data_IF_574559342246
#
_entry.id   IF_574559342246
#
_cell.length_a   1.000
_cell.length_b   1.000
_cell.length_c   1.000
_cell.angle_alpha   90.00
_cell.angle_beta   90.00
_cell.angle_gamma   90.00
#
_symmetry.space_group_name_H-M   'P 1'
#
loop_
_entity.id
_entity.type
_entity.pdbx_description
1 polymer ?
#
# COMPACT_ATOMS: atom_id res chain seq x y z
N UNK A 1 -12.31 -13.36 1.40
CA UNK A 1 -11.07 -13.58 1.14
C UNK A 1 -10.10 -12.17 1.68
N UNK A 2 -9.34 -12.73 2.88
CA UNK A 2 -9.19 -11.11 3.93
C UNK A 2 -7.60 -10.88 3.15
N UNK A 3 -7.66 -10.06 2.50
CA UNK A 3 -6.33 -9.20 2.38
C UNK A 3 -5.28 -9.65 2.30
N UNK A 4 -4.65 -10.38 0.86
CA UNK A 4 -3.33 -10.22 0.54
C UNK A 4 -2.43 -8.88 0.66
N UNK A 5 -1.39 -9.13 1.43
CA UNK A 5 -0.49 -8.54 0.93
C UNK A 5 -0.92 -6.49 1.02
N UNK A 6 -0.47 -5.98 2.05
CA UNK A 6 -0.59 -4.36 2.32
C UNK A 6 0.03 -4.03 1.10
N UNK A 7 0.65 -4.57 0.00
CA UNK A 7 1.09 -3.30 -1.06
C UNK A 7 0.24 -3.47 -2.18
N UNK A 8 -0.73 -4.50 -1.88
CA UNK A 8 -1.83 -4.73 -2.80
C UNK A 8 -3.54 -3.66 -2.76
N UNK A 9 -3.43 -3.53 -1.31
CA UNK A 9 -3.95 -2.80 -0.38
C UNK A 9 -3.85 -1.15 -1.27
N UNK A 10 -2.33 -0.44 -0.99
CA UNK A 10 -2.06 0.63 -1.28
C UNK A 10 -2.21 0.77 -2.74
N UNK A 11 -2.24 -0.37 -3.78
CA UNK A 11 -2.58 -0.35 -5.38
C UNK A 11 -4.25 0.28 -5.51
N UNK A 12 -4.50 -0.58 -4.59
CA UNK A 12 -6.01 -0.56 -5.05
C UNK A 12 -6.56 0.76 -4.73
N UNK A 13 -6.21 1.25 -3.76
CA UNK A 13 -6.68 2.43 -2.78
C UNK A 13 -5.66 3.95 -3.60
N UNK A 14 -4.82 3.68 -3.70
CA UNK A 14 -4.34 4.52 -4.99
C UNK A 14 -5.19 4.94 -6.19
N UNK A 15 -4.99 3.72 -7.10
CA UNK A 15 -6.30 3.28 -8.38
C UNK A 15 -7.12 4.35 -8.18
N UNK A 16 -8.20 4.47 -7.02
CA UNK A 16 -8.96 5.28 -6.63
C UNK A 16 -9.37 6.81 -6.76
N UNK A 17 -7.63 7.49 -6.36
CA UNK A 17 -7.58 8.45 -6.60
C UNK A 17 -7.59 9.08 -8.09
N UNK A 18 -7.14 8.41 -8.95
CA UNK A 18 -7.57 8.56 -10.67
C UNK A 18 -8.85 8.81 -10.95
N UNK A 19 -9.83 7.73 -10.35
CA UNK A 19 -11.49 7.90 -10.71
C UNK A 19 -11.67 9.56 -9.93
N UNK A 20 -11.29 9.50 -9.14
CA UNK A 20 -11.79 10.87 -7.89
C UNK A 20 -10.68 12.25 -8.58
N UNK A 21 -10.11 11.82 -9.31
CA UNK A 21 -9.43 13.04 -9.92
C UNK A 21 -10.39 13.32 -11.55
N UNK A 22 -10.37 11.92 -12.26
CA UNK A 22 -11.01 12.25 -13.82
C UNK A 22 -12.54 12.61 -13.23
N UNK A 23 -13.13 12.15 -12.41
CA UNK A 23 -14.34 12.44 -11.91
C UNK A 23 -14.45 14.28 -11.51
N UNK A 24 -13.73 14.49 -10.84
CA UNK A 24 -13.34 15.95 -10.51
C UNK A 24 -12.84 16.93 -11.48
N UNK A 25 -12.16 16.55 -12.33
CA UNK A 25 -11.76 17.28 -13.61
C UNK A 25 -13.22 17.55 -14.45
N UNK A 26 -13.83 16.02 -14.68
CA UNK A 26 -14.85 16.40 -15.49
C UNK A 26 -16.32 17.15 -14.96
N UNK A 27 -16.19 17.13 -13.68
CA UNK A 27 -17.51 17.96 -13.53
C UNK A 27 -17.10 19.98 -13.18
N UNK A 28 -15.96 19.43 -12.57
CA UNK A 28 -15.29 21.12 -12.00
C UNK A 28 -14.42 21.90 -12.86
N UNK A 29 -13.84 20.97 -13.70
CA UNK A 29 -13.51 22.01 -15.32
C UNK A 29 -13.95 22.57 -15.92
N UNK A 30 -14.95 22.50 -16.23
CA UNK A 30 -16.14 23.01 -17.05
C UNK A 30 -16.85 24.01 -16.58
N UNK A 31 -17.26 24.15 -15.01
CA UNK A 31 -17.64 25.29 -14.63
C UNK A 31 -16.38 26.38 -14.28
N UNK A 32 -15.51 26.25 -14.10
CA UNK A 32 -13.87 27.01 -13.53
C UNK A 32 -13.16 27.28 -15.27
N UNK A 33 -13.30 26.98 -16.05
CA UNK A 33 -12.84 26.71 -17.73
C UNK A 33 -13.95 26.59 -18.28
N UNK A 34 -15.15 27.52 -19.14
CA UNK A 34 -16.10 27.09 -20.12
C UNK A 34 -15.35 26.55 -21.20
N UNK A 35 -14.38 27.10 -21.54
CA UNK A 35 -13.65 26.23 -23.17
C UNK A 35 -13.63 24.52 -23.17
N UNK A 36 -13.86 24.39 -21.97
CA UNK A 36 -13.48 22.70 -21.77
C UNK A 36 -15.25 21.79 -21.38
N UNK A 37 -16.26 22.55 -22.02
CA UNK A 37 -17.55 21.72 -21.78
C UNK A 37 -17.70 21.04 -23.02
N UNK A 38 -16.83 21.61 -24.50
CA UNK A 38 -16.39 20.70 -25.50
C UNK A 38 -15.76 19.30 -25.30
N UNK A 39 -14.67 19.08 -24.27
CA UNK A 39 -13.37 18.31 -24.18
C UNK A 39 -14.02 17.31 -22.92
N UNK A 40 -15.22 17.58 -22.33
CA UNK A 40 -15.88 16.85 -21.40
C UNK A 40 -15.58 15.24 -21.35
N UNK A 41 -15.40 14.42 -22.89
CA UNK A 41 -15.46 13.24 -23.02
C UNK A 41 -14.60 12.82 -22.37
N UNK A 42 -13.01 13.79 -23.37
CA UNK A 42 -12.28 13.16 -22.82
C UNK A 42 -11.48 12.44 -21.25
N UNK A 43 -12.43 13.49 -20.23
CA UNK A 43 -12.33 13.14 -19.00
C UNK A 43 -13.27 11.92 -19.04
N UNK A 44 -14.26 11.80 -19.05
CA UNK A 44 -15.19 10.62 -19.17
C UNK A 44 -14.26 9.21 -19.81
N UNK A 45 -13.58 9.24 -20.64
CA UNK A 45 -13.01 8.27 -21.50
C UNK A 45 -11.73 8.16 -20.39
N UNK A 46 -10.93 9.00 -19.45
CA UNK A 46 -9.77 8.95 -18.90
C UNK A 46 -10.48 8.10 -17.47
N UNK A 47 -11.71 8.64 -16.74
CA UNK A 47 -12.47 7.66 -15.69
C UNK A 47 -13.08 6.20 -15.87
N UNK A 48 -13.51 6.32 -17.49
CA UNK A 48 -13.78 4.58 -17.81
C UNK A 48 -12.19 4.09 -17.74
N UNK A 49 -11.37 4.17 -18.35
CA UNK A 49 -9.94 4.39 -18.52
C UNK A 49 -9.89 3.85 -16.98
N UNK A 50 -9.39 4.44 -16.27
CA UNK A 50 -9.05 4.69 -14.31
C UNK A 50 -10.18 3.38 -13.85
N UNK A 51 -11.41 3.04 -14.51
CA UNK A 51 -12.24 2.04 -13.56
C UNK A 51 -11.84 0.80 -14.05
N UNK A 52 -11.78 0.54 -15.73
CA UNK A 52 -10.99 -0.90 -16.07
C UNK A 52 -9.80 -0.79 -15.42
N UNK A 53 -8.74 0.29 -14.88
CA UNK A 53 -7.61 -0.26 -14.20
C UNK A 53 -7.87 -0.50 -12.66
N UNK A 54 -9.14 -0.34 -12.32
CA UNK A 54 -9.50 -0.70 -10.91
C UNK A 54 -9.60 -1.77 -10.60
N UNK A 55 -10.49 -2.60 -12.35
CA UNK A 55 -10.99 -3.98 -12.38
C UNK A 55 -9.98 -5.04 -12.19
N UNK A 56 -9.14 -4.34 -13.01
CA UNK A 56 -7.50 -4.98 -12.91
C UNK A 56 -6.88 -5.48 -12.32
N UNK A 57 -6.69 -4.15 -10.96
CA UNK A 57 -6.21 -4.26 -9.65
C UNK A 57 -7.33 -5.12 -8.27
N UNK A 58 -8.54 -5.54 -8.74
CA UNK A 58 -9.20 -6.26 -8.12
C UNK A 58 -8.99 -7.47 -8.55
N UNK A 59 -8.66 -7.87 -9.94
CA UNK A 59 -8.68 -9.36 -10.04
C UNK A 59 -7.07 -9.64 -10.38
N UNK A 60 -6.12 -8.62 -9.94
CA UNK A 60 -4.38 -9.27 -9.30
C UNK A 60 -3.81 -9.12 -11.04
N UNK A 61 -4.61 -8.68 -12.14
CA UNK A 61 -4.04 -8.38 -13.45
C UNK A 61 -3.17 -7.53 -13.97
N UNK A 62 -1.84 -7.86 -14.39
CA UNK A 62 -1.04 -6.77 -15.19
C UNK A 62 -0.30 -6.03 -14.15
N UNK A 63 0.30 -6.73 -12.91
CA UNK A 63 1.68 -6.29 -12.05
C UNK A 63 1.80 -4.71 -12.52
N UNK A 64 3.21 -4.63 -12.44
CA UNK A 64 4.07 -3.67 -12.81
C UNK A 64 3.73 -2.81 -13.81
N UNK A 65 3.54 -3.60 -15.39
CA UNK A 65 3.44 -3.00 -16.26
C UNK A 65 1.99 -2.45 -16.42
N UNK A 66 1.10 -2.78 -15.62
CA UNK A 66 -0.32 -2.22 -15.45
C UNK A 66 -0.25 -0.61 -14.97
N UNK A 67 0.25 -0.95 -13.31
CA UNK A 67 0.77 0.45 -13.17
C UNK A 67 1.38 1.49 -13.84
N UNK A 68 2.96 0.89 -14.04
CA UNK A 68 3.11 1.98 -15.56
C UNK A 68 2.48 2.84 -16.73
N UNK A 69 1.98 1.91 -17.02
CA UNK A 69 0.94 2.22 -18.66
C UNK A 69 0.06 2.73 -17.93
N UNK A 70 -0.53 2.95 -16.64
CA UNK A 70 -1.21 4.28 -16.17
C UNK A 70 -0.84 5.07 -16.07
N UNK A 71 0.44 5.58 -15.51
CA UNK A 71 1.22 6.32 -14.85
C UNK A 71 1.43 7.54 -16.35
N UNK A 72 1.76 6.30 -17.39
CA UNK A 72 1.83 6.76 -18.54
C UNK A 72 0.80 7.94 -18.96
N UNK A 73 -0.82 7.32 -18.81
CA UNK A 73 -1.41 7.78 -19.39
C UNK A 73 -2.06 8.75 -18.69
N UNK A 74 -1.60 8.61 -17.38
CA UNK A 74 -2.19 10.08 -16.03
C UNK A 74 -1.07 11.61 -16.45
N UNK A 75 0.04 10.95 -16.78
CA UNK A 75 0.99 12.02 -17.48
C UNK A 75 0.28 12.77 -18.68
N UNK A 76 -0.15 11.81 -20.01
CA UNK A 76 -0.38 12.43 -20.89
C UNK A 76 -1.78 13.58 -20.91
N UNK A 77 -2.60 12.72 -19.87
CA UNK A 77 -3.98 13.18 -19.58
C UNK A 77 -3.47 14.87 -18.89
N UNK A 78 -2.46 14.85 -17.76
CA UNK A 78 -2.15 15.88 -17.31
C UNK A 78 -1.85 16.77 -18.24
N UNK A 79 -1.00 16.16 -18.66
CA UNK A 79 0.14 17.56 -20.07
C UNK A 79 -0.71 18.05 -20.78
N UNK A 80 -1.70 17.48 -21.52
CA UNK A 80 -2.66 17.85 -22.54
C UNK A 80 -4.21 18.76 -21.70
N UNK A 81 -3.82 18.57 -20.09
CA UNK A 81 -4.73 19.55 -19.59
C UNK A 81 -4.14 20.84 -19.39
N UNK A 82 -2.78 20.83 -18.72
CA UNK A 82 -1.98 22.14 -18.10
C UNK A 82 -1.83 22.91 -19.83
N UNK A 83 -1.27 22.38 -21.06
CA UNK A 83 -1.32 22.64 -22.17
C UNK A 83 -2.70 23.80 -22.87
N UNK A 84 -3.86 23.19 -22.22
CA UNK A 84 -5.45 23.75 -22.84
C UNK A 84 -5.36 24.95 -21.89
N UNK A 85 -5.21 24.77 -20.55
CA UNK A 85 -5.72 25.95 -19.26
C UNK A 85 -3.92 27.14 -19.47
N UNK A 86 -3.60 26.79 -20.35
CA UNK A 86 -1.97 27.61 -19.88
C UNK A 86 -1.18 26.82 -18.94
N UNK A 87 0.63 26.48 -18.97
CA UNK A 87 1.01 25.54 -18.58
C UNK A 87 1.95 26.49 -17.43
N UNK A 88 2.03 27.91 -17.54
CA UNK A 88 1.98 28.29 -16.41
C UNK A 88 1.27 29.35 -15.39
N UNK A 89 0.19 29.34 -15.94
CA UNK A 89 -0.60 30.42 -15.47
C UNK A 89 -1.48 29.90 -14.36
N UNK A 90 -1.73 28.53 -14.48
CA UNK A 90 -3.11 27.74 -13.36
C UNK A 90 -2.07 26.99 -12.56
N UNK A 91 -2.96 26.81 -10.97
CA UNK A 91 -2.59 25.61 -10.26
C UNK A 91 -2.92 24.63 -10.67
N UNK A 92 -3.59 24.24 -11.82
CA UNK A 92 -4.03 22.62 -11.92
C UNK A 92 -2.17 21.56 -12.90
N UNK A 93 -0.95 22.56 -12.54
CA UNK A 93 0.13 21.73 -12.84
C UNK A 93 0.67 21.42 -11.46
N UNK A 94 -0.19 21.22 -10.16
CA UNK A 94 0.20 20.99 -9.01
C UNK A 94 -0.50 19.24 -9.15
N UNK A 95 -1.59 19.07 -10.57
CA UNK A 95 -1.50 18.04 -10.32
C UNK A 95 -0.74 16.72 -11.07
N UNK A 96 0.52 17.61 -11.88
CA UNK A 96 1.77 16.36 -11.97
C UNK A 96 1.97 16.08 -10.32
N UNK A 97 2.46 16.51 -9.53
CA UNK A 97 3.24 16.58 -8.09
C UNK A 97 2.17 15.67 -7.65
N UNK A 98 0.77 15.74 -8.10
CA UNK A 98 0.10 14.56 -6.80
C UNK A 98 0.12 13.10 -7.39
N UNK A 99 -0.30 12.94 -9.05
CA UNK A 99 0.27 12.30 -10.01
C UNK A 99 1.61 11.33 -9.60
N UNK A 100 2.76 12.39 -9.42
CA UNK A 100 3.80 11.63 -9.32
C UNK A 100 4.28 11.45 -8.26
N UNK A 101 3.64 11.58 -7.15
CA UNK A 101 3.99 11.18 -5.66
C UNK A 101 2.96 9.70 -5.83
N UNK A 102 1.94 9.88 -6.26
CA UNK A 102 0.61 8.40 -6.21
C UNK A 102 1.92 7.06 -7.12
N UNK A 103 1.82 7.66 -8.12
CA UNK A 103 2.51 6.81 -8.83
C UNK A 103 4.23 6.18 -8.54
N UNK A 104 4.83 7.22 -7.76
CA UNK A 104 6.72 6.68 -7.09
C UNK A 104 6.34 5.42 -5.78
N UNK A 105 4.95 5.88 -4.87
CA UNK A 105 4.55 5.19 -3.71
C UNK A 105 4.06 3.30 -4.60
N UNK A 106 2.83 3.69 -5.52
CA UNK A 106 2.74 2.27 -6.19
C UNK A 106 3.78 1.73 -7.14
N UNK A 107 4.40 2.25 -8.00
CA UNK A 107 5.29 1.47 -8.93
C UNK A 107 6.68 1.31 -8.30
N UNK A 108 7.15 1.78 -6.80
CA UNK A 108 8.29 2.06 -6.83
C UNK A 108 9.27 2.76 -6.45
N UNK A 109 10.63 3.34 -6.45
CA UNK A 109 11.20 4.28 -6.56
C UNK A 109 11.92 4.50 -7.78
N UNK A 110 12.46 3.56 -8.62
CA UNK A 110 12.69 3.57 -9.89
C UNK A 110 11.92 4.04 -10.57
N UNK A 111 10.96 3.35 -10.86
CA UNK A 111 9.84 4.02 -12.23
C UNK A 111 9.41 4.74 -11.58
N UNK A 112 9.29 5.47 -10.29
CA UNK A 112 8.18 6.40 -10.30
C UNK A 112 9.25 7.82 -10.64
N UNK A 113 10.73 7.57 -10.66
CA UNK A 113 11.03 8.44 -10.46
C UNK A 113 11.48 8.81 -11.91
N UNK A 114 11.60 7.66 -12.78
CA UNK A 114 11.43 7.59 -14.10
C UNK A 114 10.42 8.47 -14.92
N UNK A 115 9.43 7.75 -14.29
CA UNK A 115 8.19 8.40 -14.77
C UNK A 115 8.10 10.07 -14.48
N UNK A 116 8.22 10.55 -13.19
CA UNK A 116 8.72 12.34 -12.80
C UNK A 116 9.73 12.97 -14.08
N UNK A 117 10.56 12.00 -14.69
CA UNK A 117 11.48 12.42 -15.27
C UNK A 117 11.38 12.85 -16.59
N UNK A 118 10.19 11.72 -17.49
CA UNK A 118 9.64 11.89 -18.06
C UNK A 118 8.29 12.88 -18.38
N UNK A 119 7.50 12.89 -17.29
CA UNK A 119 6.71 14.47 -17.08
C UNK A 119 7.51 15.20 -17.11
N UNK A 120 8.25 15.72 -16.69
CA UNK A 120 9.82 16.93 -16.79
C UNK A 120 10.01 17.41 -17.75
N UNK A 121 10.23 16.41 -18.76
CA UNK A 121 10.85 16.29 -20.36
C UNK A 121 9.41 16.75 -21.10
N UNK A 122 8.35 16.23 -20.66
CA UNK A 122 7.03 16.52 -21.44
C UNK A 122 6.62 17.85 -21.58
N UNK A 123 6.14 17.74 -20.03
CA UNK A 123 6.07 19.80 -19.74
C UNK A 123 7.26 20.69 -20.06
N UNK A 124 8.11 20.70 -19.63
CA UNK A 124 9.22 21.55 -20.26
C UNK A 124 9.61 21.66 -21.85
N UNK A 125 9.25 20.41 -23.14
CA UNK A 125 8.88 20.93 -23.98
C UNK A 125 7.40 21.68 -24.35
N UNK A 126 6.49 21.10 -23.46
CA UNK A 126 5.35 21.86 -24.21
C UNK A 126 5.70 23.51 -23.85
N UNK A 127 6.37 24.02 -22.97
CA UNK A 127 6.78 25.09 -22.22
C UNK A 127 7.53 26.05 -23.68
N UNK A 128 8.51 25.09 -23.75
CA UNK A 128 9.46 25.65 -25.62
C UNK A 128 8.90 25.66 -26.11
N UNK A 129 8.01 24.68 -26.62
CA UNK A 129 7.68 25.27 -28.40
C UNK A 129 6.47 25.92 -28.07
N UNK A 130 5.43 26.63 -26.74
CA UNK A 130 4.56 27.70 -26.13
C UNK A 130 5.76 28.85 -26.48
N UNK A 131 6.90 28.64 -26.18
CA UNK A 131 7.80 29.89 -26.31
C UNK A 131 7.82 29.93 -27.55
N UNK A 132 8.78 29.01 -28.45
CA UNK A 132 8.85 29.29 -29.89
C UNK A 132 7.92 29.67 -31.11
N UNK A 133 6.35 29.66 -30.18
CA UNK A 133 5.33 29.90 -31.57
C UNK A 133 4.60 28.99 -31.62
N UNK A 134 5.16 27.55 -31.59
CA UNK A 134 4.65 26.52 -32.30
C UNK A 134 3.74 25.43 -31.65
N UNK A 135 3.14 25.90 -30.58
CA UNK A 135 1.80 25.79 -30.22
C UNK A 135 1.37 27.22 -29.63
N UNK A 136 -0.27 26.94 -29.70
CA UNK A 136 -1.11 28.23 -28.71
C UNK A 136 -0.65 27.92 -27.06
N UNK A 137 -0.20 29.23 -26.69
CA UNK A 137 -0.31 29.26 -25.07
C UNK A 137 -1.90 29.12 -24.78
N UNK A 138 -2.60 28.31 -24.02
CA UNK A 138 -3.61 28.40 -23.11
C UNK A 138 -4.80 28.54 -24.05
N UNK A 139 -4.88 27.92 -24.87
CA UNK A 139 -6.25 28.03 -25.98
C UNK A 139 -8.03 27.90 -25.42
N UNK A 140 -7.70 27.50 -23.91
CA UNK A 140 -9.23 27.34 -23.26
C UNK A 140 -8.47 27.98 -21.83
N UNK A 141 -7.62 28.97 -22.14
CA UNK A 141 -7.20 29.63 -20.61
C UNK A 141 -8.11 30.68 -20.18
N UNK A 142 -8.56 31.18 -18.84
CA UNK A 142 -9.68 32.08 -18.60
C UNK A 142 -8.56 33.38 -19.10
N UNK A 143 -9.09 34.71 -19.05
CA UNK A 143 -8.31 35.94 -19.63
C UNK A 143 -7.02 36.24 -18.80
N UNK A 144 -7.04 35.72 -17.27
CA UNK A 144 -5.83 36.42 -16.43
C UNK A 144 -4.70 35.06 -16.53
N UNK A 145 -5.15 33.84 -16.95
CA UNK A 145 -4.22 33.13 -17.25
C UNK A 145 -3.16 32.81 -18.55
N UNK A 146 -4.51 33.35 -19.66
CA UNK A 146 -4.08 33.46 -21.06
C UNK A 146 -2.66 34.48 -21.35
N UNK A 147 -2.34 35.08 -20.80
CA UNK A 147 -0.99 36.15 -20.82
C UNK A 147 -0.44 34.81 -20.66
N UNK A 148 0.96 35.15 -21.77
CA UNK A 148 2.40 34.00 -22.23
C UNK A 148 2.92 34.85 -21.05
N UNK A 149 3.64 33.81 -20.09
CA UNK A 149 4.86 34.35 -19.41
C UNK A 149 5.90 34.41 -20.59
N UNK A 150 6.81 36.01 -19.98
CA UNK A 150 8.17 36.02 -20.49
C UNK A 150 9.22 34.68 -20.70
N UNK A 151 9.84 34.75 -21.35
CA UNK A 151 10.80 33.80 -21.91
C UNK A 151 11.85 33.53 -20.79
N UNK A 152 12.36 34.38 -19.94
CA UNK A 152 12.79 34.02 -18.41
C UNK A 152 12.33 33.57 -17.39
N UNK A 153 10.79 33.65 -17.19
CA UNK A 153 9.52 33.38 -16.06
C UNK A 153 9.61 32.27 -16.78
N UNK A 154 9.26 31.85 -18.06
CA UNK A 154 9.44 30.46 -19.07
C UNK A 154 10.38 29.17 -18.51
N UNK A 155 11.34 29.78 -18.86
CA UNK A 155 12.72 29.27 -18.53
C UNK A 155 12.80 28.41 -17.06
N UNK A 156 12.50 29.90 -15.72
CA UNK A 156 12.42 29.53 -14.55
C UNK A 156 11.41 28.67 -14.09
N UNK A 157 10.45 28.67 -14.56
CA UNK A 157 8.96 28.26 -14.04
C UNK A 157 9.39 26.19 -14.32
N UNK A 158 9.80 26.56 -15.68
CA UNK A 158 9.91 25.07 -16.50
C UNK A 158 11.09 24.39 -15.73
N UNK A 159 12.66 24.95 -14.65
CA UNK A 159 13.88 24.52 -14.38
C UNK A 159 13.27 24.14 -13.04
N UNK A 160 12.11 25.22 -12.26
CA UNK A 160 11.82 24.82 -10.68
C UNK A 160 10.73 23.77 -10.48
N UNK A 161 9.84 23.63 -12.13
CA UNK A 161 9.16 22.51 -12.01
C UNK A 161 9.70 21.03 -11.92
N UNK A 162 10.74 20.86 -12.94
CA UNK A 162 10.91 19.52 -13.46
C UNK A 162 12.17 19.26 -11.87
N UNK A 163 13.11 20.63 -11.21
CA UNK A 163 13.74 20.31 -9.90
C UNK A 163 12.54 19.74 -8.56
N UNK A 164 11.61 20.39 -8.48
CA UNK A 164 10.76 20.07 -7.56
C UNK A 164 9.80 18.84 -7.33
N UNK A 165 9.41 18.34 -9.04
CA UNK A 165 8.94 17.29 -9.19
C UNK A 165 9.76 16.07 -9.28
N UNK A 166 11.09 16.15 -10.09
CA UNK A 166 11.94 15.20 -9.36
C UNK A 166 12.33 14.85 -7.99
N UNK A 167 12.72 15.84 -7.61
CA UNK A 167 13.11 15.99 -5.96
C UNK A 167 11.97 15.57 -5.42
N UNK A 168 10.58 15.62 -4.98
CA UNK A 168 9.70 15.08 -4.36
C UNK A 168 9.98 13.72 -5.05
N UNK A 169 9.31 13.18 -6.18
CA UNK A 169 9.53 11.79 -6.30
C UNK A 169 10.65 10.73 -6.34
N UNK A 170 11.89 11.63 -6.32
CA UNK A 170 13.37 10.95 -5.56
C UNK A 170 12.95 10.81 -3.81
N UNK A 171 12.24 11.64 -3.13
CA UNK A 171 12.42 11.88 -1.68
C UNK A 171 11.50 11.03 -0.98
N UNK A 172 10.04 10.95 -1.71
CA UNK A 172 9.11 10.19 -1.46
C UNK A 172 9.36 8.46 -1.77
N UNK A 173 10.08 8.34 -3.25
CA UNK A 173 10.61 7.06 -3.04
C UNK A 173 11.16 6.54 -2.38
N UNK A 174 12.54 7.18 -1.94
CA UNK A 174 13.37 6.80 -0.58
C UNK A 174 12.49 6.94 0.50
N UNK A 175 11.73 7.35 0.93
CA UNK A 175 10.85 7.42 2.14
C UNK A 175 10.04 5.75 2.24
N UNK A 176 9.62 5.87 1.11
CA UNK A 176 8.28 4.69 1.18
C UNK A 176 9.26 3.26 0.64
N UNK A 177 10.75 3.26 0.19
CA UNK A 177 11.60 2.22 0.61
C UNK A 177 11.89 2.11 2.10
N UNK A 178 12.42 2.74 2.87
CA UNK A 178 12.86 2.79 3.92
C UNK A 178 11.83 2.21 4.68
N UNK A 179 10.45 2.62 4.70
CA UNK A 179 9.28 2.32 5.69
C UNK A 179 8.89 0.74 5.57
N UNK A 180 9.27 0.39 3.64
CA UNK A 180 9.07 -1.12 3.27
C UNK A 180 10.28 -2.35 4.21
N UNK A 181 11.22 -1.45 4.22
CA UNK A 181 12.31 -2.13 4.96
C UNK A 181 12.10 -2.55 6.57
N UNK A 182 11.75 -1.25 6.87
CA UNK A 182 11.69 -1.31 8.57
C UNK A 182 11.07 -2.32 8.96
N UNK A 183 9.50 -2.16 7.94
CA UNK A 183 8.29 -2.84 8.17
C UNK A 183 8.49 -4.50 8.13
N UNK A 184 9.56 -4.67 6.94
CA UNK A 184 10.41 -6.26 6.50
C UNK A 184 10.93 -6.32 7.75
N UNK A 185 11.66 -5.60 8.68
CA UNK A 185 12.87 -6.35 9.26
C UNK A 185 11.77 -6.03 10.63
N UNK A 186 10.91 -5.56 11.17
CA UNK A 186 9.96 -5.59 11.87
C UNK A 186 9.01 -6.93 12.48
N UNK A 187 8.85 -7.29 10.96
CA UNK A 187 8.20 -8.33 11.18
C UNK A 187 9.15 -9.88 10.99
N UNK A 188 10.50 -9.60 10.62
CA UNK A 188 11.53 -10.64 10.52
C UNK A 188 11.62 -10.55 12.37
N UNK A 189 12.10 -9.79 13.20
CA UNK A 189 12.27 -9.74 14.49
C UNK A 189 11.01 -10.41 15.05
N UNK A 190 9.76 -9.49 14.63
CA UNK A 190 8.26 -10.91 15.34
C UNK A 190 8.63 -11.88 15.01
N UNK A 191 8.67 -12.30 14.19
CA UNK A 191 8.75 -13.82 13.61
C UNK A 191 9.84 -14.50 14.61
N UNK A 192 11.02 -13.71 15.29
CA UNK A 192 11.87 -14.72 16.05
C UNK A 192 11.32 -14.66 16.83
N UNK A 193 11.16 -13.70 17.85
CA UNK A 193 10.43 -13.67 19.12
C UNK A 193 9.53 -14.13 18.92
N UNK A 194 8.59 -14.85 18.46
CA UNK A 194 7.31 -15.90 18.24
C UNK A 194 8.43 -17.19 18.54
N UNK A 195 9.25 -17.56 17.48
CA UNK A 195 10.20 -18.59 17.44
C UNK A 195 11.28 -18.69 18.65
N UNK A 196 11.50 -17.69 19.68
CA UNK A 196 12.13 -17.84 20.93
C UNK A 196 11.17 -17.78 22.22
N UNK A 197 9.75 -17.54 21.88
CA UNK A 197 8.89 -17.50 22.83
C UNK A 197 8.48 -19.54 23.38
N UNK A 198 8.73 -19.54 24.79
CA UNK A 198 8.70 -21.16 25.23
C UNK A 198 7.12 -21.03 25.61
N UNK A 199 6.40 -20.15 25.36
CA UNK A 199 4.78 -19.88 25.77
C UNK A 199 4.03 -19.90 24.36
N UNK A 200 2.55 -20.56 24.61
CA UNK A 200 1.63 -20.02 23.51
C UNK A 200 0.62 -19.08 23.92
N UNK A 201 0.66 -18.34 22.37
CA UNK A 201 0.18 -16.74 22.57
C UNK A 201 -1.38 -16.77 23.08
N UNK A 202 -2.27 -17.65 23.13
CA UNK A 202 -3.11 -17.56 23.26
C UNK A 202 -3.79 -18.20 24.70
N UNK A 203 -3.04 -19.46 25.01
CA UNK A 203 -3.39 -19.51 26.42
C UNK A 203 -2.10 -19.40 27.56
N UNK A 204 -1.02 -18.94 27.34
CA UNK A 204 -0.12 -18.66 27.60
C UNK A 204 1.00 -19.19 28.34
N UNK A 205 0.55 -20.89 27.97
CA UNK A 205 0.85 -22.05 28.78
C UNK A 205 2.33 -22.27 27.73
N UNK A 206 2.62 -23.43 28.37
CA UNK A 206 3.88 -23.46 27.59
C UNK A 206 3.89 -23.99 26.35
N UNK A 207 4.82 -23.95 25.30
CA UNK A 207 4.21 -24.51 23.77
C UNK A 207 4.81 -25.95 23.66
N UNK A 208 4.21 -26.61 22.87
CA UNK A 208 5.15 -27.51 21.92
C UNK A 208 6.09 -27.63 22.40
N UNK A 209 7.23 -27.05 21.77
CA UNK A 209 8.65 -26.45 21.64
C UNK A 209 9.18 -26.66 23.02
N UNK A 210 8.71 -25.96 23.78
CA UNK A 210 9.25 -26.04 25.12
C UNK A 210 8.96 -27.59 26.00
N UNK A 211 7.56 -27.59 25.99
CA UNK A 211 7.24 -29.36 26.26
C UNK A 211 8.43 -30.35 25.85
N UNK A 212 8.67 -30.77 24.64
CA UNK A 212 9.62 -31.29 23.92
C UNK A 212 11.12 -31.34 24.75
N UNK A 213 11.25 -30.09 24.55
CA UNK A 213 12.81 -29.99 25.86
C UNK A 213 12.88 -30.06 27.05
N UNK A 214 11.61 -29.74 27.56
CA UNK A 214 11.21 -30.08 29.03
C UNK A 214 11.64 -31.67 28.94
N UNK A 215 10.67 -32.17 28.29
CA UNK A 215 10.91 -33.84 28.16
C UNK A 215 12.22 -34.77 28.19
N UNK A 216 12.69 -34.10 26.80
CA UNK A 216 14.29 -34.54 26.97
C UNK A 216 15.04 -34.76 28.29
N UNK A 217 15.06 -32.95 29.09
CA UNK A 217 15.59 -33.44 30.11
C UNK A 217 15.18 -34.11 31.60
N UNK A 218 13.82 -34.24 31.21
CA UNK A 218 13.06 -34.94 32.28
C UNK A 218 13.45 -36.75 32.20
N UNK A 219 13.29 -36.83 30.91
CA UNK A 219 13.54 -38.49 30.91
C UNK A 219 15.43 -38.63 31.40
N UNK A 220 16.01 -37.89 30.98
CA UNK A 220 17.39 -37.84 31.24
C UNK A 220 17.23 -38.13 33.06
N UNK A 221 16.33 -37.31 34.06
CA UNK A 221 16.50 -37.75 35.02
C UNK A 221 15.64 -38.85 35.58
N UNK A 222 14.55 -39.57 34.88
CA UNK A 222 13.97 -40.67 34.91
C UNK A 222 15.22 -42.00 34.74
N UNK A 223 16.03 -42.07 34.35
CA UNK A 223 17.09 -42.74 33.76
C UNK A 223 18.09 -42.91 35.23
N UNK A 224 18.24 -41.69 36.11
CA UNK A 224 18.65 -41.46 37.13
C UNK A 224 17.88 -42.32 38.34
N UNK A 225 16.69 -42.77 38.35
CA UNK A 225 15.96 -43.26 39.12
C UNK A 225 14.43 -42.37 39.76
N UNK A 226 14.75 -41.27 39.36
CA UNK A 226 13.29 -40.24 39.42
C UNK A 226 11.74 -40.69 38.75
N UNK A 227 10.83 -41.14 39.57
CA UNK A 227 9.63 -40.98 38.54
C UNK A 227 9.15 -40.52 37.85
N UNK A 228 8.51 -40.29 36.81
CA UNK A 228 7.81 -39.22 36.11
C UNK A 228 6.20 -40.08 35.29
N UNK A 229 5.29 -38.94 35.55
CA UNK A 229 4.08 -39.04 34.32
C UNK A 229 4.25 -37.96 33.66
N UNK A 230 3.19 -38.41 32.65
CA UNK A 230 2.90 -37.76 31.26
C UNK A 230 1.63 -37.57 30.77
N UNK A 231 0.74 -36.34 31.02
CA UNK A 231 -0.47 -36.30 30.62
C UNK A 231 -0.85 -35.87 29.45
N UNK A 232 -1.27 -36.67 28.64
CA UNK A 232 -2.13 -35.60 27.11
C UNK A 232 -3.75 -35.36 27.51
N UNK A 233 -4.53 -34.39 27.41
CA UNK A 233 -5.49 -34.63 27.11
C UNK A 233 -6.06 -33.85 25.63
N UNK A 234 -7.08 -34.23 25.59
CA UNK A 234 -7.66 -33.42 24.10
C UNK A 234 -9.07 -33.44 24.31
N UNK A 235 -9.41 -32.39 23.36
CA UNK A 235 -10.95 -31.94 24.04
C UNK A 235 -11.74 -32.19 23.45
N UNK A 236 -13.15 -33.08 24.17
CA UNK A 236 -13.94 -33.89 22.98
C UNK A 236 -14.67 -32.48 22.37
N UNK A 237 -15.03 -33.30 20.67
CA UNK A 237 -15.70 -32.36 20.09
C UNK A 237 -15.79 -30.66 20.35
N UNK A 238 -14.40 -30.86 20.56
CA UNK A 238 -14.02 -28.89 20.10
C UNK A 238 -14.23 -28.69 18.57
N UNK A 239 -14.32 -29.29 18.05
CA UNK A 239 -14.13 -28.71 16.40
C UNK A 239 -15.89 -28.82 16.36
N UNK A 240 -16.86 -29.22 16.50
CA UNK A 240 -18.23 -28.66 16.61
C UNK A 240 -18.49 -27.70 17.42
N UNK A 241 -18.20 -27.06 18.58
CA UNK A 241 -17.82 -25.83 19.05
C UNK A 241 -17.85 -25.07 17.95
N UNK A 242 -16.27 -24.99 17.68
CA UNK A 242 -16.24 -23.93 16.68
C UNK A 242 -17.17 -23.78 15.57
N UNK A 243 -17.73 -24.70 14.80
CA UNK A 243 -19.00 -24.89 13.50
C UNK A 243 -19.98 -24.27 14.50
N UNK A 244 -20.14 -24.49 15.34
CA UNK A 244 -21.88 -24.35 15.73
C UNK A 244 -21.56 -22.46 16.05
N UNK A 245 -20.74 -22.57 16.88
CA UNK A 245 -20.57 -21.25 17.72
C UNK A 245 -19.54 -19.86 17.56
N UNK A 246 -18.45 -20.46 16.37
CA UNK A 246 -17.31 -19.85 15.42
C UNK A 246 -16.38 -19.95 16.54
N UNK A 247 -15.23 -19.51 15.65
CA UNK A 247 -13.69 -19.80 16.37
C UNK A 247 -13.38 -18.54 17.82
N UNK A 248 -14.28 -17.83 17.47
CA UNK A 248 -13.65 -16.82 19.06
C UNK A 248 -14.42 -17.59 19.96
N UNK A 249 -15.36 -18.00 20.04
CA UNK A 249 -16.00 -19.56 21.35
C UNK A 249 -15.07 -20.47 22.01
N UNK A 250 -14.32 -20.93 20.70
CA UNK A 250 -13.43 -21.88 20.83
C UNK A 250 -12.09 -21.39 21.61
N UNK A 251 -11.91 -20.23 21.09
CA UNK A 251 -10.39 -19.70 22.00
C UNK A 251 -10.94 -19.10 23.35
N UNK A 252 -11.87 -19.19 23.80
CA UNK A 252 -12.37 -18.65 24.66
C UNK A 252 -12.32 -20.26 25.79
N UNK A 253 -12.69 -20.98 25.39
CA UNK A 253 -12.69 -22.40 26.55
C UNK A 253 -11.22 -22.70 26.08
N UNK A 254 -10.25 -22.38 25.02
CA UNK A 254 -8.96 -23.07 25.48
C UNK A 254 -8.53 -22.12 26.67
N UNK A 255 -8.53 -20.71 26.68
CA UNK A 255 -7.98 -19.72 27.87
C UNK A 255 -8.48 -20.47 29.33
N UNK A 256 -9.36 -20.62 29.09
CA UNK A 256 -10.32 -21.11 30.53
C UNK A 256 -10.16 -22.79 30.56
N UNK A 257 -9.63 -23.42 29.64
CA UNK A 257 -8.93 -25.14 29.89
C UNK A 257 -7.28 -24.86 31.05
N UNK A 258 -6.59 -23.46 30.04
CA UNK A 258 -5.19 -23.34 30.17
C UNK A 258 -5.51 -22.67 31.49
N UNK A 259 -6.43 -22.32 32.05
CA UNK A 259 -6.29 -21.27 33.33
C UNK A 259 -6.59 -22.54 34.48
N UNK A 260 -7.36 -23.35 34.32
CA UNK A 260 -7.59 -24.05 34.89
C UNK A 260 -6.67 -25.67 35.31
N UNK A 261 -5.68 -25.94 34.00
CA UNK A 261 -4.68 -26.43 34.44
C UNK A 261 -3.59 -26.15 35.00
N UNK A 262 -3.03 -24.53 34.94
CA UNK A 262 -2.58 -24.15 35.82
C UNK A 262 -2.88 -23.96 37.13
N UNK A 263 -4.02 -23.61 37.32
CA UNK A 263 -4.51 -23.92 39.13
C UNK A 263 -4.49 -25.08 39.86
N UNK A 264 -4.64 -26.34 38.59
CA UNK A 264 -4.84 -27.92 39.20
C UNK A 264 -3.47 -28.18 39.02
N UNK A 265 -2.34 -27.65 38.73
CA UNK A 265 -1.08 -28.24 38.55
C UNK A 265 0.20 -27.70 39.72
N UNK A 266 0.66 -28.29 40.16
CA UNK A 266 1.76 -27.96 40.89
C UNK A 266 3.40 -26.83 40.72
N UNK A 267 3.72 -26.62 41.47
CA UNK A 267 5.20 -25.23 40.99
C UNK A 267 5.93 -25.99 40.49
N UNK A 268 5.89 -27.68 40.16
CA UNK A 268 7.41 -28.42 39.43
C UNK A 268 6.41 -28.91 38.27
N UNK A 269 5.42 -28.51 37.96
CA UNK A 269 4.61 -29.69 36.97
C UNK A 269 4.86 -28.78 35.77
N UNK A 270 4.39 -29.23 34.55
CA UNK A 270 4.76 -28.12 33.31
C UNK A 270 3.55 -27.95 32.33
N UNK A 271 2.86 -27.43 32.36
CA UNK A 271 1.31 -27.70 31.71
C UNK A 271 1.88 -26.43 30.58
N UNK A 272 1.30 -27.30 29.30
CA UNK A 272 1.36 -26.74 28.26
C UNK A 272 0.18 -26.73 27.42
N UNK A 273 0.46 -26.54 25.53
CA UNK A 273 -0.87 -26.74 24.68
C UNK A 273 0.55 -27.04 23.84
N UNK A 274 -0.30 -28.62 23.02
CA UNK A 274 0.68 -29.34 22.49
C UNK A 274 0.36 -28.85 21.12
N UNK A 275 -0.91 -28.75 20.71
CA UNK A 275 -1.18 -27.91 19.60
C UNK A 275 -2.71 -27.82 19.40
N UNK A 276 -3.44 -27.13 18.71
CA UNK A 276 -5.17 -27.21 18.48
C UNK A 276 -5.60 -27.22 19.79
N UNK A 277 -6.45 -28.45 19.93
CA UNK A 277 -7.16 -28.37 21.14
C UNK A 277 -6.53 -29.29 22.04
N UNK A 278 -5.29 -29.87 21.97
CA UNK A 278 -4.08 -30.81 22.99
C UNK A 278 -3.43 -30.03 23.59
N UNK A 279 -3.58 -30.98 25.03
CA UNK A 279 -2.69 -29.71 25.66
C UNK A 279 -1.47 -31.19 26.48
#
# INVERSE_FOLDING_TARGET
>A
MPLQASAERLQYVAGWSRVVLGLVAMLLLPLLYPGFETQRWLFGGYVAFALVGQGLIYKGIGGPVRSFVGGVVDMAAVTFLVHRVGSMGTMLVAIYYFGAIVNTLVVGRRVGVGLALAASIFYSAVVLWEQAGLLPYGPNAPAWAAMRPGHTDAAVGATLFAATLLGSAGLVGLLATRIREREAELRALAGRLEALSQRDPLTHLFNRRYLMQRLETELARVRRGSPMAVLMIDLDKFKRVNDEQGHQMGDEILVAIAAALAEATREVDVPGRYGGDEF
#
